data_IF_671900301455
#
_entry.id   IF_671900301455
#
_cell.length_a   1.000
_cell.length_b   1.000
_cell.length_c   1.000
_cell.angle_alpha   90.00
_cell.angle_beta   90.00
_cell.angle_gamma   90.00
#
_symmetry.space_group_name_H-M   'P 1'
#
loop_
_entity.id
_entity.type
_entity.pdbx_description
1 polymer ?
#
# COMPACT_ATOMS: atom_id res chain seq x y z
N UNK A 1 -15.75 9.66 -6.18
CA UNK A 1 -16.18 9.44 -4.63
C UNK A 1 -15.13 9.71 -3.94
N UNK A 2 -15.72 9.95 -2.59
CA UNK A 2 -14.76 10.08 -1.32
C UNK A 2 -14.46 9.04 -0.83
N UNK A 3 -13.95 8.35 0.28
CA UNK A 3 -14.31 7.09 1.38
C UNK A 3 -14.76 7.72 2.15
N UNK A 4 -15.33 6.76 3.26
CA UNK A 4 -15.41 7.07 4.39
C UNK A 4 -14.64 7.38 5.45
N UNK A 5 -15.12 8.39 6.22
CA UNK A 5 -13.95 9.38 6.75
C UNK A 5 -14.48 9.09 8.17
N UNK A 6 -15.22 8.99 8.95
CA UNK A 6 -15.57 9.05 10.16
C UNK A 6 -15.05 8.09 10.97
N UNK A 7 -14.27 7.35 10.36
CA UNK A 7 -12.56 7.01 11.55
C UNK A 7 -11.46 8.06 10.95
N UNK A 8 -11.13 8.25 12.08
CA UNK A 8 -10.07 8.80 11.82
C UNK A 8 -8.96 7.87 11.93
N UNK A 9 -7.91 7.97 10.98
CA UNK A 9 -6.85 6.53 10.76
C UNK A 9 -5.56 7.20 11.89
N UNK A 10 -5.80 6.18 12.90
CA UNK A 10 -4.71 7.16 14.08
C UNK A 10 -3.28 6.26 13.26
N UNK A 11 -2.42 7.33 13.57
CA UNK A 11 -0.68 7.06 13.55
C UNK A 11 -0.97 6.29 14.52
N UNK A 12 -0.17 4.84 14.19
CA UNK A 12 -0.17 4.24 15.08
C UNK A 12 1.38 4.24 15.80
N UNK A 13 1.17 3.31 17.21
CA UNK A 13 2.88 3.66 17.79
C UNK A 13 3.81 3.11 16.65
N UNK A 14 3.61 2.09 16.26
CA UNK A 14 4.67 1.73 15.02
C UNK A 14 5.26 3.15 13.96
N UNK A 15 4.26 3.31 13.59
CA UNK A 15 4.50 4.52 12.65
C UNK A 15 5.42 5.79 13.32
N UNK A 16 4.94 6.11 14.58
CA UNK A 16 5.86 6.73 15.66
C UNK A 16 7.20 5.76 15.71
N UNK A 17 7.57 5.19 15.92
CA UNK A 17 8.98 4.43 16.38
C UNK A 17 9.48 4.33 15.09
N UNK A 18 9.05 4.08 14.02
CA UNK A 18 9.51 4.12 12.68
C UNK A 18 9.84 5.72 12.31
N UNK A 19 9.22 6.51 12.44
CA UNK A 19 9.71 8.10 12.39
C UNK A 19 10.54 8.12 13.31
N UNK A 20 10.72 7.90 14.37
CA UNK A 20 11.99 8.13 15.36
C UNK A 20 13.14 7.47 14.92
N UNK A 21 13.02 6.29 14.53
CA UNK A 21 14.02 5.40 14.01
C UNK A 21 15.04 5.48 12.79
N UNK A 22 13.74 6.65 11.87
CA UNK A 22 14.49 7.13 10.70
C UNK A 22 15.21 8.30 11.26
N UNK A 23 15.05 9.61 12.34
CA UNK A 23 15.55 10.48 12.29
C UNK A 23 16.34 9.71 13.55
N UNK A 24 16.82 9.27 13.97
CA UNK A 24 17.79 8.33 15.08
C UNK A 24 19.19 7.64 13.62
N UNK A 25 18.82 7.70 12.41
CA UNK A 25 19.61 7.14 11.90
C UNK A 25 20.26 5.66 12.00
N UNK A 26 19.38 4.94 12.84
CA UNK A 26 19.20 3.49 13.36
C UNK A 26 19.32 2.58 11.41
N UNK A 27 20.43 2.05 11.32
CA UNK A 27 20.33 1.32 10.13
C UNK A 27 18.74 -0.08 10.84
N UNK A 28 18.03 0.31 10.76
CA UNK A 28 17.20 -0.52 10.15
C UNK A 28 17.03 -1.12 9.38
N UNK A 29 17.70 -2.06 8.74
CA UNK A 29 17.80 -3.25 8.26
C UNK A 29 16.40 -2.96 7.41
N UNK A 30 16.63 -2.92 5.55
CA UNK A 30 15.39 -3.13 4.66
C UNK A 30 14.44 -4.22 4.47
N UNK A 31 14.16 -4.58 6.14
CA UNK A 31 13.27 -5.27 6.06
C UNK A 31 12.09 -5.44 5.64
N UNK A 32 11.51 -6.09 4.23
CA UNK A 32 10.16 -5.48 3.75
C UNK A 32 9.65 -5.35 4.42
N UNK A 33 8.72 -4.35 4.87
CA UNK A 33 7.83 -4.16 5.60
C UNK A 33 6.13 -4.11 5.00
N UNK A 34 5.55 -5.25 5.25
CA UNK A 34 4.30 -5.32 4.96
C UNK A 34 3.02 -4.50 5.29
N UNK A 35 2.41 -3.70 4.47
CA UNK A 35 1.97 -2.71 4.68
C UNK A 35 0.76 -3.12 4.71
N UNK A 36 -0.60 -3.23 5.69
CA UNK A 36 -1.99 -3.84 5.57
C UNK A 36 -2.41 -2.60 4.36
N UNK A 37 -3.25 -3.48 3.96
CA UNK A 37 -4.33 -3.15 2.26
C UNK A 37 -5.17 -1.53 3.25
N UNK A 38 -5.30 -1.90 4.26
CA UNK A 38 -6.93 -0.61 4.41
C UNK A 38 -5.85 0.79 5.23
N UNK A 39 -4.76 0.25 5.72
CA UNK A 39 -3.89 1.47 6.15
C UNK A 39 -3.91 2.76 5.23
N UNK A 40 -3.88 3.73 5.95
CA UNK A 40 -3.85 4.98 5.02
C UNK A 40 -1.94 5.23 4.84
N UNK A 41 -1.55 6.02 3.79
CA UNK A 41 -0.07 6.13 3.33
C UNK A 41 -0.41 7.83 3.64
N UNK A 42 1.07 8.07 4.83
CA UNK A 42 1.14 9.29 5.32
C UNK A 42 2.72 9.57 5.56
N UNK A 43 3.00 10.23 6.04
CA UNK A 43 4.18 10.63 5.80
C UNK A 43 5.42 10.13 6.44
N UNK A 44 4.75 9.53 7.53
CA UNK A 44 5.71 8.18 8.35
C UNK A 44 5.87 7.09 7.47
N UNK A 45 5.56 6.52 6.64
CA UNK A 45 5.34 5.54 5.81
C UNK A 45 6.62 5.24 4.93
N UNK A 46 6.81 4.03 5.15
CA UNK A 46 8.27 3.84 4.40
C UNK A 46 8.44 3.58 3.08
N UNK A 47 10.20 4.32 2.51
CA UNK A 47 9.92 4.52 1.24
C UNK A 47 9.73 3.26 0.57
N UNK A 48 9.51 2.12 0.87
CA UNK A 48 9.30 0.78 0.19
C UNK A 48 8.38 -0.42 1.16
N UNK A 49 7.35 -0.39 0.45
CA UNK A 49 6.32 -1.17 1.01
C UNK A 49 6.06 -2.68 0.58
N UNK A 50 6.16 -3.29 0.79
CA UNK A 50 5.50 -4.53 -0.07
C UNK A 50 3.89 -5.06 0.59
N UNK A 51 2.81 -5.04 -0.48
CA UNK A 51 0.99 -4.92 -0.06
C UNK A 51 0.68 -6.81 0.10
N UNK A 52 0.33 -7.08 0.50
CA UNK A 52 -0.21 -8.52 -0.14
C UNK A 52 -1.74 -8.46 -0.84
N UNK A 53 -1.33 -9.70 -2.06
CA UNK A 53 -2.55 -9.65 -3.00
C UNK A 53 -3.38 -11.00 -2.85
N UNK A 54 -3.03 -11.37 -1.79
CA UNK A 54 -3.49 -12.74 -1.83
C UNK A 54 -2.65 -13.51 -2.03
N UNK A 55 -2.19 -14.04 -3.67
CA UNK A 55 -0.72 -15.04 -3.29
C UNK A 55 0.61 -14.78 -3.07
N UNK A 56 0.23 -13.35 -3.99
CA UNK A 56 1.39 -12.50 -4.30
C UNK A 56 1.79 -11.40 -3.20
N UNK A 57 2.90 -10.62 -3.14
CA UNK A 57 3.10 -9.13 -2.76
C UNK A 57 3.83 -7.99 -4.08
N UNK A 58 2.77 -6.96 -3.87
CA UNK A 58 3.47 -6.06 -5.03
C UNK A 58 4.30 -5.00 -4.24
N UNK A 59 5.59 -4.26 -4.79
CA UNK A 59 6.30 -3.09 -4.06
C UNK A 59 5.85 -2.36 -4.15
N UNK A 60 5.72 -1.23 -3.40
CA UNK A 60 5.39 -0.14 -3.89
C UNK A 60 6.01 1.05 -3.39
N UNK A 61 6.74 1.74 -3.91
CA UNK A 61 7.85 2.85 -3.83
C UNK A 61 6.69 4.10 -3.61
N UNK A 62 6.73 4.50 -2.55
CA UNK A 62 5.90 5.61 -1.26
C UNK A 62 6.03 7.32 -1.94
N UNK A 63 7.56 7.50 -2.48
CA UNK A 63 7.88 8.66 -2.78
C UNK A 63 6.82 8.95 -4.21
N UNK A 64 6.43 7.77 -4.74
CA UNK A 64 6.09 7.94 -6.55
C UNK A 64 4.61 8.16 -6.01
N UNK A 65 3.86 8.15 -4.87
CA UNK A 65 2.72 7.71 -4.22
C UNK A 65 1.90 9.17 -3.91
N UNK A 66 1.17 9.72 -3.91
CA UNK A 66 -0.14 10.31 -3.24
C UNK A 66 -0.35 9.84 -1.93
N UNK A 67 -0.23 10.97 -0.63
CA UNK A 67 -0.67 10.75 0.33
C UNK A 67 -2.36 10.94 0.63
N UNK A 68 -2.41 10.16 1.74
CA UNK A 68 -4.38 10.13 2.02
C UNK A 68 -4.73 8.80 1.32
N UNK A 69 -4.00 8.22 0.25
CA UNK A 69 -4.47 6.97 -0.37
C UNK A 69 -4.39 5.48 0.64
N UNK A 70 -5.50 4.38 0.39
CA UNK A 70 -4.90 3.13 1.38
C UNK A 70 -3.67 2.71 0.24
N UNK A 71 -3.30 2.07 0.89
CA UNK A 71 -2.29 0.92 0.41
C UNK A 71 -2.75 -0.03 -1.05
N UNK A 72 -3.75 -0.43 -0.32
CA UNK A 72 -5.13 -1.55 -1.31
C UNK A 72 -5.13 -0.31 -2.53
N UNK A 73 -5.18 0.47 -2.66
CA UNK A 73 -5.45 1.21 -3.94
C UNK A 73 -3.97 1.08 -5.16
N UNK A 74 -3.10 0.62 -4.46
CA UNK A 74 -1.71 0.59 -5.06
C UNK A 74 -1.87 -1.21 -6.04
N UNK A 75 -2.61 -1.61 -5.39
CA UNK A 75 -2.30 -3.39 -5.39
C UNK A 75 -3.81 -4.14 -6.01
N UNK A 76 -3.89 -4.44 -7.08
CA UNK A 76 -4.36 -4.65 -8.17
C UNK A 76 -5.18 -6.80 -7.77
N UNK A 77 -6.00 -7.02 -7.20
CA UNK A 77 -6.58 -8.10 -6.33
C UNK A 77 -7.18 -9.10 -7.77
N UNK A 78 -7.81 -8.78 -8.89
CA UNK A 78 -8.73 -8.91 -9.95
C UNK A 78 -7.82 -9.19 -11.31
N UNK A 79 -7.19 -10.26 -11.89
CA UNK A 79 -7.53 -9.84 -13.49
C UNK A 79 -7.99 -9.16 -14.06
N UNK A 80 -7.91 -8.07 -14.87
CA UNK A 80 -8.54 -7.51 -15.70
C UNK A 80 -9.46 -8.71 -16.68
N UNK A 81 -11.26 -8.45 -17.00
CA UNK A 81 -11.69 -8.80 -17.49
C UNK A 81 -11.96 -8.37 -18.77
N UNK A 82 -11.58 -9.11 -19.84
CA UNK A 82 -11.97 -8.94 -21.07
C UNK A 82 -13.29 -9.63 -21.63
N UNK A 83 -14.13 -8.93 -22.20
CA UNK A 83 -14.85 -9.70 -23.01
C UNK A 83 -15.01 -9.55 -24.39
N UNK A 84 -14.33 -10.72 -24.71
CA UNK A 84 -14.23 -10.76 -26.16
C UNK A 84 -15.42 -11.62 -27.00
N UNK A 85 -15.52 -10.80 -27.96
CA UNK A 85 -16.24 -11.33 -28.51
C UNK A 85 -16.75 -12.90 -29.32
N UNK A 86 -17.45 -13.74 -28.95
CA UNK A 86 -17.43 -15.00 -29.79
C UNK A 86 -17.11 -14.83 -30.54
N UNK A 87 -15.87 -15.61 -31.10
CA UNK A 87 -15.66 -15.77 -32.98
C UNK A 87 -16.64 -16.80 -33.27
N UNK A 88 -17.05 -16.47 -34.28
CA UNK A 88 -18.24 -16.84 -35.32
C UNK A 88 -17.39 -17.96 -35.70
N UNK A 89 -18.05 -19.30 -35.61
CA UNK A 89 -17.28 -20.52 -35.84
C UNK A 89 -17.65 -20.52 -37.05
N UNK A 90 -16.73 -20.66 -38.31
CA UNK A 90 -16.86 -21.16 -39.78
C UNK A 90 -16.77 -22.97 -39.75
#
# INVERSE_FOLDING_TARGET
>A
MRRSSWKYTPITFFDYYYYISKLLKIKLINKFHIAPRTKVMTTLSQPWNSIHQGKNYTMVNFYKIRLGYKYGSFSKTRKPFFFRSKKKKK
#
